data_IF_356300257968
#
_entry.id   IF_356300257968
#
_cell.length_a   1.000
_cell.length_b   1.000
_cell.length_c   1.000
_cell.angle_alpha   90.00
_cell.angle_beta   90.00
_cell.angle_gamma   90.00
#
_symmetry.space_group_name_H-M   'P 1'
#
loop_
_entity.id
_entity.type
_entity.pdbx_description
1 polymer ?
#
# COMPACT_ATOMS: atom_id res chain seq x y z
N UNK A 1 15.71 -12.37 4.62
CA UNK A 1 15.04 -11.58 3.89
C UNK A 1 13.93 -12.49 3.34
N UNK A 2 12.57 -12.76 3.17
CA UNK A 2 11.35 -13.85 2.74
C UNK A 2 11.56 -12.85 1.27
N UNK A 3 11.82 -13.93 0.27
CA UNK A 3 11.60 -13.70 -1.14
C UNK A 3 10.64 -13.50 -1.49
N UNK A 4 9.65 -12.71 -2.10
CA UNK A 4 8.39 -13.09 -3.26
C UNK A 4 8.61 -14.32 -3.65
N UNK A 5 7.67 -14.93 -4.49
CA UNK A 5 7.72 -15.74 -5.52
C UNK A 5 7.36 -15.30 -6.81
N UNK A 6 6.48 -14.43 -6.93
CA UNK A 6 6.38 -13.63 -8.22
C UNK A 6 6.66 -11.58 -7.58
N UNK A 7 7.13 -11.20 -8.82
CA UNK A 7 7.74 -9.89 -8.79
C UNK A 7 6.51 -8.94 -9.34
N UNK A 8 5.43 -9.34 -9.60
CA UNK A 8 3.69 -8.55 -9.95
C UNK A 8 3.39 -7.82 -8.39
N UNK A 9 3.59 -6.27 -9.23
CA UNK A 9 3.44 -5.23 -8.36
C UNK A 9 3.89 -5.35 -7.11
N UNK A 10 5.19 -5.77 -7.14
CA UNK A 10 6.20 -5.71 -5.55
C UNK A 10 6.94 -4.02 -6.37
N UNK A 11 6.95 -3.77 -4.71
CA UNK A 11 7.73 -1.86 -4.69
C UNK A 11 8.63 -2.40 -3.84
N UNK A 12 9.71 -1.80 -4.06
CA UNK A 12 10.80 -2.28 -2.99
C UNK A 12 11.14 -0.22 -2.71
N UNK A 13 10.93 0.02 -1.77
CA UNK A 13 11.07 0.65 -0.40
C UNK A 13 12.21 1.48 -0.43
N UNK A 14 12.72 2.57 -0.05
CA UNK A 14 14.45 3.18 -0.43
C UNK A 14 14.81 2.56 0.91
N UNK A 15 14.36 1.76 1.86
CA UNK A 15 15.85 1.11 2.39
C UNK A 15 15.14 -0.06 2.47
N UNK A 16 15.10 -0.78 1.57
CA UNK A 16 15.07 -2.16 0.93
C UNK A 16 13.82 -3.08 1.41
N UNK A 17 12.99 -2.44 1.49
CA UNK A 17 11.46 -3.58 2.61
C UNK A 17 10.75 -3.51 1.25
N UNK A 18 10.28 -4.75 0.91
CA UNK A 18 9.24 -4.71 -0.28
C UNK A 18 7.83 -5.11 0.08
N UNK A 19 7.24 -4.51 -0.88
CA UNK A 19 5.53 -4.54 -0.44
C UNK A 19 4.80 -4.66 -2.00
N UNK A 20 3.48 -5.86 -1.90
CA UNK A 20 3.02 -6.15 -2.99
C UNK A 20 1.78 -5.14 -3.39
N UNK A 21 1.51 -4.18 -4.27
CA UNK A 21 0.20 -3.78 -4.65
C UNK A 21 -0.39 -4.89 -5.45
N UNK A 22 -1.78 -4.95 -4.83
CA UNK A 22 -2.37 -5.91 -5.81
C UNK A 22 -4.35 -5.40 -6.17
N UNK A 23 -5.03 -6.23 -6.83
CA UNK A 23 -6.74 -6.18 -7.12
C UNK A 23 -6.54 -6.92 -6.06
N UNK A 24 -7.83 -7.06 -5.13
CA UNK A 24 -8.13 -7.94 -4.33
C UNK A 24 -9.31 -9.36 -4.72
N UNK A 25 -8.54 -10.27 -4.56
CA UNK A 25 -9.23 -11.81 -5.21
C UNK A 25 -8.10 -11.69 -6.48
N UNK A 26 -7.02 -10.99 -7.00
CA UNK A 26 -6.37 -11.49 -7.99
C UNK A 26 -5.36 -12.83 -7.29
N UNK A 27 -5.06 -13.27 -8.42
CA UNK A 27 -4.29 -14.95 -7.61
C UNK A 27 -3.17 -14.09 -7.45
N UNK A 28 -2.08 -14.86 -6.60
CA UNK A 28 -1.07 -14.11 -5.88
C UNK A 28 -0.40 -14.99 -4.79
N UNK A 29 1.10 -15.36 -5.26
CA UNK A 29 1.71 -15.96 -4.15
C UNK A 29 1.42 -15.66 -2.64
N UNK A 30 1.70 -16.50 -1.44
CA UNK A 30 1.40 -16.54 -0.39
C UNK A 30 2.09 -15.14 0.07
N UNK A 31 1.30 -14.07 0.54
CA UNK A 31 1.81 -13.03 1.96
C UNK A 31 1.94 -13.54 3.50
N UNK A 32 2.71 -12.99 3.86
CA UNK A 32 2.50 -12.92 5.55
C UNK A 32 1.31 -11.85 6.13
N UNK A 33 1.00 -10.97 5.73
CA UNK A 33 0.45 -9.74 5.93
C UNK A 33 -0.26 -9.12 4.75
N UNK A 34 -1.74 -8.71 4.79
CA UNK A 34 -2.19 -7.81 4.23
C UNK A 34 -3.08 -6.63 4.65
N UNK A 35 -2.79 -5.39 3.81
CA UNK A 35 -3.57 -4.25 4.50
C UNK A 35 -4.52 -4.10 3.04
N UNK A 36 -5.69 -4.45 3.29
CA UNK A 36 -7.11 -4.44 2.77
C UNK A 36 -7.68 -3.14 2.81
N UNK A 37 -8.08 -2.50 1.72
CA UNK A 37 -8.61 -1.55 1.61
C UNK A 37 -9.75 -1.12 1.06
N UNK A 38 -10.79 -2.24 0.96
CA UNK A 38 -11.95 -2.58 -0.06
C UNK A 38 -12.65 -4.02 0.41
N UNK A 39 -13.84 -3.77 0.53
CA UNK A 39 -14.80 -5.07 0.61
C UNK A 39 -14.58 -6.16 -0.38
N UNK A 40 -14.70 -7.38 -0.51
CA UNK A 40 -14.85 -8.41 -1.00
C UNK A 40 -13.93 -9.78 -0.54
N UNK A 41 -14.10 -10.77 -1.16
CA UNK A 41 -13.15 -11.93 -0.74
C UNK A 41 -11.45 -11.79 -0.01
N UNK A 42 -11.76 -11.66 1.05
CA UNK A 42 -10.61 -11.33 1.88
C UNK A 42 -9.19 -12.34 1.44
N UNK A 43 -7.79 -12.26 1.81
CA UNK A 43 -7.28 -13.69 1.63
C UNK A 43 -7.20 -14.56 2.78
N UNK A 44 -6.43 -16.17 2.60
CA UNK A 44 -6.44 -16.79 3.29
C UNK A 44 -5.51 -16.57 4.42
N UNK A 45 -4.62 -15.27 4.14
CA UNK A 45 -3.49 -14.75 5.24
C UNK A 45 -3.65 -14.26 6.20
N UNK A 46 -2.99 -13.54 7.39
CA UNK A 46 -3.73 -12.51 8.02
C UNK A 46 -3.45 -11.21 7.52
N UNK A 47 -5.02 -10.42 7.71
CA UNK A 47 -5.04 -8.76 7.21
C UNK A 47 -6.11 -7.99 8.00
N UNK A 48 -5.59 -6.72 7.69
CA UNK A 48 -6.23 -5.94 8.34
C UNK A 48 -6.70 -5.06 7.49
N UNK A 49 -8.08 -4.96 7.60
CA UNK A 49 -9.07 -4.33 6.85
C UNK A 49 -9.45 -2.78 7.68
N UNK A 50 -9.29 -1.60 6.55
CA UNK A 50 -9.65 -0.02 7.00
C UNK A 50 -10.75 0.37 6.34
N UNK A 51 -11.31 1.43 6.59
CA UNK A 51 -12.62 2.03 5.99
C UNK A 51 -12.29 3.01 5.02
N UNK A 52 -12.17 2.59 3.64
CA UNK A 52 -11.35 3.06 2.57
C UNK A 52 -12.34 3.43 1.51
N UNK A 53 -12.90 4.52 1.20
CA UNK A 53 -13.90 4.48 0.10
C UNK A 53 -13.13 4.58 -1.29
N UNK A 54 -14.17 4.29 -2.00
CA UNK A 54 -13.60 4.31 -3.35
C UNK A 54 -13.12 5.62 -3.97
N UNK A 55 -12.33 6.10 -4.97
CA UNK A 55 -11.65 6.92 -5.38
C UNK A 55 -12.17 8.17 -4.24
N UNK A 56 -11.45 7.91 -2.90
CA UNK A 56 -11.99 8.97 -1.43
C UNK A 56 -10.62 8.89 -0.87
N UNK A 57 -10.25 9.21 0.22
CA UNK A 57 -9.33 9.00 1.48
C UNK A 57 -10.08 8.12 2.29
N UNK A 58 -9.33 8.05 3.62
CA UNK A 58 -9.58 6.80 4.46
C UNK A 58 -10.28 7.92 5.41
N UNK A 59 -11.74 7.07 5.95
CA UNK A 59 -12.82 7.78 6.74
C UNK A 59 -12.12 8.28 8.07
N UNK A 60 -11.74 7.17 8.73
CA UNK A 60 -10.35 7.20 10.08
C UNK A 60 -9.38 7.76 9.44
N UNK A 61 -8.94 8.61 9.97
CA UNK A 61 -7.18 9.00 9.65
C UNK A 61 -6.02 7.99 10.79
N UNK A 62 -6.80 8.11 11.85
CA UNK A 62 -5.74 7.48 12.88
C UNK A 62 -5.86 6.11 12.52
N UNK A 63 -6.57 5.29 12.38
CA UNK A 63 -7.06 3.69 12.30
C UNK A 63 -6.16 3.82 11.00
N UNK A 64 -5.96 4.89 10.04
CA UNK A 64 -5.31 4.36 8.61
C UNK A 64 -3.73 4.37 8.90
N UNK A 65 -3.21 5.46 10.06
CA UNK A 65 -2.21 5.78 9.83
C UNK A 65 -1.26 4.81 10.54
N UNK A 66 -2.21 3.98 11.48
CA UNK A 66 -1.40 3.18 12.45
C UNK A 66 -1.53 1.53 11.60
N UNK A 67 -2.70 1.57 10.56
CA UNK A 67 -2.73 0.28 9.74
C UNK A 67 -1.23 0.37 8.94
N UNK A 68 -1.05 2.00 8.12
CA UNK A 68 0.04 2.11 7.26
C UNK A 68 1.28 1.99 8.25
N UNK A 69 1.51 2.18 9.09
CA UNK A 69 2.88 1.87 10.51
C UNK A 69 3.13 0.60 10.38
N UNK A 70 1.88 -0.10 11.10
CA UNK A 70 2.15 -1.83 10.98
C UNK A 70 2.41 -2.39 9.88
N UNK A 71 1.95 -2.36 8.40
CA UNK A 71 2.02 -3.00 7.38
C UNK A 71 3.55 -2.32 7.05
N UNK A 72 4.38 -1.15 7.46
CA UNK A 72 5.97 -0.38 7.38
C UNK A 72 6.25 -1.69 7.85
N UNK A 73 6.38 -1.76 9.19
CA UNK A 73 7.09 -2.01 10.44
C UNK A 73 7.39 -3.85 10.02
N UNK A 74 6.21 -4.38 9.38
CA UNK A 74 6.30 -5.48 9.11
C UNK A 74 7.02 -6.27 8.00
N UNK A 75 7.13 -4.86 7.03
CA UNK A 75 7.76 -5.07 5.60
C UNK A 75 9.30 -4.86 5.85
N UNK A 76 9.47 -4.03 6.97
CA UNK A 76 10.76 -3.51 7.11
C UNK A 76 11.49 -4.82 7.90
N UNK A 77 11.26 -5.72 8.54
CA UNK A 77 11.01 -6.74 9.36
C UNK A 77 11.54 -8.08 8.24
N UNK A 78 10.76 -8.00 7.54
CA UNK A 78 11.26 -8.49 6.08
C UNK A 78 9.94 -9.34 5.89
N UNK A 79 8.97 -9.35 6.44
CA UNK A 79 7.53 -9.86 6.21
C UNK A 79 7.21 -9.64 4.91
N UNK A 80 6.27 -10.42 3.77
CA UNK A 80 5.85 -10.39 2.76
C UNK A 80 4.40 -9.48 2.90
N UNK A 81 4.47 -8.32 2.99
CA UNK A 81 3.20 -7.23 3.35
C UNK A 81 2.90 -7.22 2.00
N UNK A 82 1.40 -7.00 1.97
CA UNK A 82 0.99 -6.87 0.24
C UNK A 82 -0.29 -5.82 1.04
N UNK A 83 -0.42 -4.81 0.13
CA UNK A 83 -1.95 -3.91 0.00
C UNK A 83 -3.00 -4.08 -1.04
N UNK A 84 -3.75 -4.24 -0.82
CA UNK A 84 -5.44 -4.57 -2.16
C UNK A 84 -6.63 -3.74 -1.77
N UNK A 85 -6.77 -3.04 -2.62
CA UNK A 85 -7.79 -2.69 -2.86
C UNK A 85 -8.58 -3.46 -4.43
N UNK A 86 -10.07 -2.58 -4.90
CA UNK A 86 -10.76 -3.40 -5.80
C UNK A 86 -10.09 -3.30 -7.12
N UNK A 87 -9.16 -2.46 -7.69
CA UNK A 87 -8.65 -2.23 -8.83
C UNK A 87 -6.96 -2.24 -8.80
N UNK A 88 -6.57 -2.37 -7.84
CA UNK A 88 -4.80 -2.28 -7.20
C UNK A 88 -4.10 -1.16 -7.88
N UNK A 89 -4.71 0.25 -8.06
CA UNK A 89 -4.09 1.47 -8.57
C UNK A 89 -4.30 2.54 -7.72
N UNK A 90 -5.44 3.29 -7.36
CA UNK A 90 -5.61 4.40 -7.09
C UNK A 90 -5.08 4.26 -5.42
N UNK A 91 -6.15 3.64 -4.68
CA UNK A 91 -6.19 3.60 -3.07
C UNK A 91 -5.01 3.05 -2.72
N UNK A 92 -4.67 1.66 -3.47
CA UNK A 92 -3.46 0.68 -3.01
C UNK A 92 -2.34 1.55 -3.54
N UNK A 93 -1.78 2.49 -4.99
CA UNK A 93 -0.77 3.11 -4.82
C UNK A 93 -1.13 4.31 -3.89
N UNK A 94 -2.18 4.67 -3.44
CA UNK A 94 -1.85 5.97 -2.26
C UNK A 94 -1.59 5.33 -0.87
N UNK A 95 -1.66 4.18 -0.20
CA UNK A 95 -1.29 3.04 0.53
C UNK A 95 0.27 3.06 0.64
N UNK A 96 0.70 2.70 -0.72
CA UNK A 96 2.00 2.53 -0.90
C UNK A 96 2.96 3.99 -1.50
N UNK A 97 2.73 4.62 -1.68
CA UNK A 97 2.94 6.09 -1.68
C UNK A 97 2.70 6.58 -0.43
N UNK A 98 2.21 6.20 0.86
CA UNK A 98 2.11 6.47 2.08
C UNK A 98 3.27 5.93 2.90
N UNK A 99 3.49 4.51 2.34
CA UNK A 99 4.55 3.31 2.70
C UNK A 99 6.23 3.65 2.49
N UNK A 100 5.77 4.53 1.12
CA UNK A 100 7.23 4.72 0.77
C UNK A 100 7.60 6.60 1.36
N UNK A 101 6.33 7.18 2.05
CA UNK A 101 6.57 8.42 2.59
C UNK A 101 7.15 7.83 4.13
N UNK A 102 6.58 6.95 5.27
CA UNK A 102 7.21 6.57 5.83
C UNK A 102 8.43 5.84 5.94
N UNK A 103 8.98 5.53 5.20
CA UNK A 103 10.03 4.93 4.36
C UNK A 103 11.31 6.29 3.96
N UNK A 104 11.09 7.32 4.14
CA UNK A 104 11.28 8.95 3.77
C UNK A 104 11.67 9.57 2.77
N UNK A 105 10.59 8.99 1.91
CA UNK A 105 10.62 9.46 0.60
C UNK A 105 9.56 11.33 0.83
N UNK A 106 9.80 11.93 0.32
CA UNK A 106 9.19 13.67 0.64
C UNK A 106 8.09 13.55 -0.02
N UNK A 107 6.91 14.11 0.67
CA UNK A 107 5.58 13.55 0.88
C UNK A 107 5.17 14.66 -0.68
N UNK A 108 5.92 15.72 -1.31
CA UNK A 108 5.61 16.12 -2.36
C UNK A 108 6.10 15.72 -3.56
N UNK A 109 7.25 14.52 -3.31
CA UNK A 109 7.78 13.55 -3.99
C UNK A 109 6.88 12.61 -4.67
N UNK A 110 6.51 11.99 -3.39
CA UNK A 110 5.48 10.39 -3.62
C UNK A 110 5.07 9.86 -4.58
N UNK A 111 4.08 10.93 -4.93
CA UNK A 111 3.09 10.50 -5.86
C UNK A 111 4.24 10.26 -7.14
N UNK A 112 4.99 10.98 -7.79
CA UNK A 112 5.77 10.66 -8.77
C UNK A 112 6.70 9.98 -8.21
N UNK A 113 7.29 9.41 -7.23
CA UNK A 113 7.79 7.84 -7.10
C UNK A 113 7.06 7.21 -6.92
N UNK A 114 6.02 6.78 -6.79
CA UNK A 114 4.94 5.81 -6.62
C UNK A 114 4.37 5.30 -8.30
N UNK A 115 4.77 6.51 -9.41
CA UNK A 115 4.29 6.52 -10.24
C UNK A 115 5.44 5.47 -11.08
N UNK A 116 6.28 6.10 -10.77
CA UNK A 116 7.80 5.23 -11.58
C UNK A 116 7.46 3.64 -10.78
N UNK A 117 7.52 3.85 -9.87
CA UNK A 117 8.12 2.20 -9.14
C UNK A 117 6.76 1.07 -9.11
N UNK A 118 5.87 1.95 -9.12
CA UNK A 118 4.50 0.39 -8.97
C UNK A 118 3.62 0.98 -9.93
N UNK A 119 2.93 1.83 -10.51
CA UNK A 119 2.34 1.82 -11.88
C UNK A 119 1.74 3.96 -11.81
N UNK A 120 1.94 3.51 -13.46
CA UNK A 120 2.05 5.67 -14.03
C UNK A 120 0.50 6.31 -13.25
N UNK A 121 -0.56 5.45 -13.62
CA UNK A 121 -1.94 5.79 -13.13
C UNK A 121 -2.17 5.62 -11.23
N UNK A 122 -0.93 5.36 -10.31
CA UNK A 122 -0.73 5.58 -8.96
C UNK A 122 -1.53 6.95 -8.14
N UNK A 123 -2.22 7.02 -7.60
CA UNK A 123 -2.78 8.36 -7.05
C UNK A 123 -3.86 8.84 -8.05
N UNK A 124 -5.08 8.39 -7.58
CA UNK A 124 -6.31 8.76 -8.70
C UNK A 124 -6.73 10.04 -8.40
N UNK A 125 -7.02 10.53 -7.75
CA UNK A 125 -7.31 11.55 -7.10
C UNK A 125 -6.66 12.69 -6.49
N UNK A 126 -7.26 14.41 -6.42
CA UNK A 126 -6.77 15.17 -5.94
C UNK A 126 -6.65 15.13 -4.63
N UNK A 127 -7.42 14.53 -3.79
CA UNK A 127 -7.20 14.59 -2.56
C UNK A 127 -6.99 13.66 -1.76
N UNK A 128 -6.82 12.71 -2.47
CA UNK A 128 -5.74 11.55 -2.25
C UNK A 128 -4.15 11.98 -2.35
N UNK A 129 -4.15 12.83 -3.33
CA UNK A 129 -2.81 13.48 -3.34
C UNK A 129 -2.45 14.72 -2.42
N UNK A 130 -3.77 15.31 -1.61
CA UNK A 130 -3.50 15.91 -0.67
C UNK A 130 -3.42 15.46 0.88
N UNK A 131 -4.29 14.23 0.80
CA UNK A 131 -3.96 14.02 1.74
C UNK A 131 -2.57 12.88 2.64
N UNK A 132 -1.76 12.53 1.20
CA UNK A 132 -0.40 12.47 1.54
C UNK A 132 0.46 13.68 2.16
N UNK A 133 0.72 14.72 2.09
CA UNK A 133 1.14 15.47 2.74
C UNK A 133 1.14 15.77 3.80
N UNK A 134 -0.13 14.98 4.37
CA UNK A 134 0.23 14.97 5.88
C UNK A 134 0.19 13.24 6.95
N UNK A 135 0.84 12.84 5.67
CA UNK A 135 1.61 11.23 6.40
C UNK A 135 2.81 11.63 6.65
N UNK A 136 2.72 11.13 7.94
CA UNK A 136 4.21 11.20 9.17
C UNK A 136 4.13 9.70 9.85
#
# INVERSE_FOLDING_TARGET
>A
MTQWLDDLGVVTLPSGATVRGRPLGAAASPADFALVLTDGTMPAWPHRRIRWPDFWIPLDRADALDALHEAYSRAAGGERVEVACRGGRGRTGTALAALAILDGVPADEAVGWIRTHYHPKAVETPWQRRWLRGVR
#
